data_IF_726532777473
#
_entry.id   IF_726532777473
#
_cell.length_a   1.000
_cell.length_b   1.000
_cell.length_c   1.000
_cell.angle_alpha   90.00
_cell.angle_beta   90.00
_cell.angle_gamma   90.00
#
_symmetry.space_group_name_H-M   'P 1'
#
loop_
_entity.id
_entity.type
_entity.pdbx_description
1 polymer ?
#
# COMPACT_ATOMS: atom_id res chain seq x y z
N UNK A 1 2.74 11.42 12.89
CA UNK A 1 3.18 10.20 13.76
C UNK A 1 4.25 9.75 14.34
N UNK A 2 4.81 9.46 15.56
CA UNK A 2 6.02 8.82 15.62
C UNK A 2 5.68 6.69 15.64
N UNK A 3 6.54 6.37 14.72
CA UNK A 3 6.14 4.88 14.99
C UNK A 3 7.20 4.03 15.66
N UNK A 4 6.70 3.34 17.15
CA UNK A 4 7.24 3.01 17.79
C UNK A 4 7.18 1.45 17.58
N UNK A 5 8.74 0.88 17.82
CA UNK A 5 9.12 -0.92 17.49
C UNK A 5 8.48 -1.53 18.43
N UNK A 6 7.35 -2.38 17.72
CA UNK A 6 7.14 -3.69 18.63
C UNK A 6 7.87 -4.90 18.80
N UNK A 7 8.36 -5.68 17.83
CA UNK A 7 9.13 -6.61 17.57
C UNK A 7 10.31 -6.52 16.62
N UNK A 8 11.80 -6.84 17.44
CA UNK A 8 12.47 -7.22 16.56
C UNK A 8 13.22 -8.60 16.09
N UNK A 9 13.34 -8.83 14.65
CA UNK A 9 13.08 -9.55 14.07
C UNK A 9 14.78 -9.74 13.57
N UNK A 10 15.44 -11.00 13.65
CA UNK A 10 16.46 -11.37 13.94
C UNK A 10 16.56 -12.65 12.79
N UNK A 11 18.09 -13.04 11.91
CA UNK A 11 18.18 -14.23 11.20
C UNK A 11 17.96 -15.88 12.29
N UNK A 12 18.32 -15.31 13.51
CA UNK A 12 18.59 -16.30 14.54
C UNK A 12 17.03 -17.05 14.87
N UNK A 13 16.11 -16.28 15.10
CA UNK A 13 14.93 -16.61 15.81
C UNK A 13 13.46 -16.76 14.17
N UNK A 14 13.97 -16.21 13.51
CA UNK A 14 13.05 -15.32 12.76
C UNK A 14 13.46 -15.72 11.02
N UNK A 15 14.31 -16.01 10.55
CA UNK A 15 14.91 -16.22 9.55
C UNK A 15 15.24 -15.07 8.57
N UNK A 16 14.93 -14.06 9.08
CA UNK A 16 15.53 -12.78 7.87
C UNK A 16 15.50 -11.31 9.23
N UNK A 17 16.30 -10.42 8.89
CA UNK A 17 16.07 -8.88 9.69
C UNK A 17 14.70 -8.10 9.51
N UNK A 18 14.36 -8.06 10.54
CA UNK A 18 13.55 -6.66 10.18
C UNK A 18 13.16 -6.45 11.75
N UNK A 19 12.60 -5.20 11.25
CA UNK A 19 11.46 -4.07 12.69
C UNK A 19 10.23 -4.42 12.54
N UNK A 20 9.19 -4.31 13.45
CA UNK A 20 8.06 -4.16 13.28
C UNK A 20 7.79 -2.82 14.15
N UNK A 21 6.71 -2.03 13.43
CA UNK A 21 6.50 -0.38 14.15
C UNK A 21 5.05 -0.91 14.62
N UNK A 22 4.76 0.11 15.45
CA UNK A 22 3.09 0.51 14.97
C UNK A 22 3.00 2.03 15.53
N UNK A 23 1.60 2.59 14.88
CA UNK A 23 1.52 3.77 15.37
C UNK A 23 0.25 4.48 15.28
N UNK A 24 -0.01 5.40 16.04
CA UNK A 24 -1.40 5.99 16.11
C UNK A 24 -1.59 5.25 17.61
N UNK A 25 -3.13 5.65 17.88
CA UNK A 25 -3.67 4.97 19.31
C UNK A 25 -5.24 4.07 18.89
N UNK A 26 -5.41 2.76 19.40
CA UNK A 26 -6.78 2.00 19.27
C UNK A 26 -7.34 2.03 20.68
N UNK A 27 -8.10 2.48 20.55
CA UNK A 27 -8.97 2.55 21.73
C UNK A 27 -8.92 0.79 22.54
N UNK A 28 -8.97 1.38 24.00
CA UNK A 28 -9.01 0.18 24.67
C UNK A 28 -9.81 -1.00 24.68
N UNK A 29 -11.13 -0.92 24.36
CA UNK A 29 -12.04 -1.96 24.60
C UNK A 29 -12.23 -2.42 22.94
N UNK A 30 -11.27 -2.11 21.91
CA UNK A 30 -11.15 -2.42 20.50
C UNK A 30 -9.87 -3.39 20.37
N UNK A 31 -8.79 -3.33 21.27
CA UNK A 31 -7.65 -4.19 21.39
C UNK A 31 -8.05 -5.38 22.04
N UNK A 32 -7.65 -6.81 21.28
CA UNK A 32 -7.86 -7.79 21.55
C UNK A 32 -7.33 -8.46 22.74
N UNK A 33 -6.74 -9.70 23.88
CA UNK A 33 -6.18 -9.81 24.86
C UNK A 33 -5.09 -10.09 24.46
N UNK A 34 -4.76 -10.68 22.92
CA UNK A 34 -3.41 -11.21 22.25
C UNK A 34 -3.00 -9.93 21.70
N UNK A 35 -3.39 -9.07 21.08
CA UNK A 35 -3.11 -7.90 20.62
C UNK A 35 -2.10 -7.30 21.58
N UNK A 36 -3.26 -6.75 23.02
CA UNK A 36 -2.52 -6.52 24.12
C UNK A 36 -1.20 -6.84 24.77
N UNK A 37 -1.07 -8.48 24.88
CA UNK A 37 0.06 -8.75 25.24
C UNK A 37 0.70 -8.51 24.58
N UNK A 38 1.05 -8.76 23.19
CA UNK A 38 2.14 -8.18 22.19
C UNK A 38 2.27 -6.90 22.79
N UNK A 39 1.51 -5.66 22.53
CA UNK A 39 2.13 -4.21 22.81
C UNK A 39 2.80 -4.03 24.29
N UNK A 40 2.11 -4.98 25.52
CA UNK A 40 2.87 -4.85 26.31
C UNK A 40 4.61 -5.86 27.08
N UNK A 41 4.34 -6.86 26.01
CA UNK A 41 5.96 -7.54 25.87
C UNK A 41 6.83 -6.56 25.21
N UNK A 42 6.60 -5.32 24.29
CA UNK A 42 7.31 -4.75 23.93
C UNK A 42 7.22 -3.24 24.55
N UNK A 43 6.42 -2.89 25.33
CA UNK A 43 6.08 -1.93 26.66
C UNK A 43 5.13 -0.46 26.04
N UNK A 44 4.96 -0.57 24.88
CA UNK A 44 4.36 0.48 23.85
C UNK A 44 3.01 0.53 24.15
N UNK A 45 2.37 1.67 23.69
CA UNK A 45 0.82 1.97 23.94
C UNK A 45 0.43 1.02 22.53
N UNK A 46 -0.90 0.78 22.04
CA UNK A 46 -1.65 -0.15 21.49
C UNK A 46 -1.55 0.58 19.79
N UNK A 47 -1.22 0.97 19.11
CA UNK A 47 -1.51 1.84 18.04
C UNK A 47 -2.58 0.76 17.36
N UNK A 48 -3.20 1.79 16.08
CA UNK A 48 -4.36 0.84 14.84
C UNK A 48 -3.74 -0.15 14.14
N UNK A 49 -2.59 -0.38 13.90
CA UNK A 49 -1.77 -1.51 13.31
C UNK A 49 -0.25 -1.92 13.56
N UNK A 50 0.12 -2.79 12.83
CA UNK A 50 1.48 -3.34 12.50
C UNK A 50 2.00 -3.55 11.13
N UNK A 51 3.04 -2.88 11.46
CA UNK A 51 3.66 -2.80 9.77
C UNK A 51 5.29 -3.48 9.83
N UNK A 52 5.59 -4.47 9.05
CA UNK A 52 7.14 -4.57 9.39
C UNK A 52 8.12 -4.09 7.70
N UNK A 53 9.28 -3.92 8.46
CA UNK A 53 10.04 -2.95 7.62
C UNK A 53 11.51 -4.29 7.47
N UNK A 54 11.63 -4.70 6.31
CA UNK A 54 13.17 -4.88 6.20
C UNK A 54 14.45 -4.16 6.89
N UNK A 55 15.63 -4.52 7.10
CA UNK A 55 16.58 -4.18 7.57
C UNK A 55 18.05 -4.49 7.32
N UNK A 56 18.97 -4.27 6.90
CA UNK A 56 20.07 -4.70 6.83
C UNK A 56 21.43 -4.70 7.54
N UNK A 57 21.19 -3.94 8.88
CA UNK A 57 21.92 -3.52 9.52
C UNK A 57 21.78 -3.19 10.47
N UNK A 58 20.61 -1.97 10.80
CA UNK A 58 20.02 -1.21 12.04
C UNK A 58 19.46 -1.77 13.17
N UNK A 59 20.42 -2.26 14.17
CA UNK A 59 20.34 -2.06 15.80
C UNK A 59 18.85 -0.96 16.02
N UNK A 60 17.74 -1.78 16.13
CA UNK A 60 16.47 -1.07 16.53
C UNK A 60 16.24 -1.48 18.23
N UNK A 61 16.20 -0.94 18.99
CA UNK A 61 15.50 -1.80 20.13
C UNK A 61 14.00 -1.43 20.44
N UNK A 62 13.51 -2.78 21.24
CA UNK A 62 12.34 -2.51 21.53
C UNK A 62 11.90 -1.49 22.33
N UNK A 63 10.40 -1.01 22.02
CA UNK A 63 10.14 0.80 22.33
C UNK A 63 10.97 2.04 21.54
N UNK A 64 11.61 1.74 21.19
CA UNK A 64 12.29 2.79 20.19
C UNK A 64 11.30 3.29 19.55
N UNK A 65 11.16 4.49 19.61
CA UNK A 65 10.07 5.56 18.96
C UNK A 65 11.02 6.07 17.33
N UNK A 66 10.67 6.09 16.68
CA UNK A 66 11.06 6.31 14.95
C UNK A 66 10.38 7.48 14.38
N UNK A 67 10.78 8.57 14.53
CA UNK A 67 10.35 9.87 14.15
C UNK A 67 10.19 10.31 12.32
N UNK A 68 9.69 11.30 11.84
CA UNK A 68 9.76 11.66 10.35
C UNK A 68 10.79 12.02 10.38
N UNK A 69 11.95 12.12 11.09
CA UNK A 69 13.31 13.12 11.04
C UNK A 69 14.61 12.01 10.20
N UNK A 70 14.10 10.84 10.07
CA UNK A 70 14.79 10.05 9.26
C UNK A 70 14.61 10.15 7.61
N UNK A 71 13.49 11.20 7.47
CA UNK A 71 13.21 11.79 6.10
C UNK A 71 14.26 12.89 5.82
N UNK A 72 14.58 13.17 6.64
CA UNK A 72 15.47 14.64 6.59
C UNK A 72 16.51 15.19 5.20
N UNK A 73 17.49 14.15 5.18
CA UNK A 73 18.22 13.94 4.30
C UNK A 73 17.72 12.91 2.75
N UNK A 74 17.02 12.16 2.85
CA UNK A 74 16.59 11.72 1.83
C UNK A 74 15.42 12.91 0.70
N UNK A 75 16.15 12.71 -0.64
CA UNK A 75 15.38 13.45 -1.61
C UNK A 75 14.26 13.06 -2.36
N UNK A 76 14.44 11.56 -2.30
CA UNK A 76 13.02 10.57 -3.06
C UNK A 76 12.58 9.92 -2.12
N UNK A 77 11.19 9.75 -2.11
CA UNK A 77 10.51 8.03 -1.60
C UNK A 77 9.76 7.57 -2.35
N UNK A 78 9.44 6.31 -2.45
CA UNK A 78 8.53 5.42 -2.40
C UNK A 78 7.36 5.54 -1.66
N UNK A 79 6.37 5.48 -1.91
CA UNK A 79 4.49 5.51 -1.02
C UNK A 79 3.80 4.96 -1.83
N UNK A 80 3.81 3.64 -0.61
CA UNK A 80 2.86 2.39 -0.83
C UNK A 80 1.85 3.02 -0.43
N UNK A 81 0.29 2.83 -0.53
CA UNK A 81 -1.00 2.88 0.20
C UNK A 81 -1.53 1.75 -0.90
N UNK A 82 -3.36 1.59 0.07
CA UNK A 82 -4.75 0.73 -0.73
C UNK A 82 -5.56 1.74 -1.69
N UNK A 83 -5.08 1.66 -2.96
CA UNK A 83 -6.02 2.79 -3.91
C UNK A 83 -7.44 2.38 -3.61
N UNK A 84 -7.94 3.86 -3.96
CA UNK A 84 -9.88 4.00 -4.09
C UNK A 84 -10.37 2.97 -5.21
N UNK A 85 -11.22 2.21 -4.21
CA UNK A 85 -11.72 1.21 -4.75
C UNK A 85 -12.88 2.06 -5.60
N UNK A 86 -13.07 0.74 -7.05
CA UNK A 86 -13.87 1.21 -7.89
C UNK A 86 -15.11 0.24 -8.35
N UNK A 87 -14.87 -0.78 -6.66
CA UNK A 87 -16.21 -1.87 -7.39
C UNK A 87 -15.61 -2.86 -8.64
N UNK A 88 -16.74 -2.88 -9.02
CA UNK A 88 -17.11 -3.83 -10.82
C UNK A 88 -17.05 -2.81 -11.56
N UNK A 89 -15.57 -3.18 -12.42
CA UNK A 89 -15.85 -2.08 -13.44
C UNK A 89 -15.67 -3.02 -14.87
N UNK A 90 -16.18 -2.37 -15.82
CA UNK A 90 -16.30 -2.94 -17.10
C UNK A 90 -14.58 -2.71 -17.89
N UNK A 91 -14.73 -3.21 -19.30
CA UNK A 91 -13.51 -3.48 -19.44
C UNK A 91 -12.65 -2.33 -20.32
N UNK A 92 -13.61 -1.20 -20.36
CA UNK A 92 -13.14 0.18 -21.08
C UNK A 92 -12.96 1.06 -19.75
N UNK A 93 -13.53 0.71 -18.94
CA UNK A 93 -12.58 1.72 -17.36
C UNK A 93 -11.49 0.98 -16.56
N UNK A 94 -11.28 -0.61 -16.73
CA UNK A 94 -10.40 -1.38 -16.31
C UNK A 94 -9.12 -1.71 -17.10
N UNK A 95 -9.10 -1.57 -18.48
CA UNK A 95 -8.78 -1.76 -19.24
C UNK A 95 -8.29 -0.92 -20.34
N UNK A 96 -8.60 0.04 -20.40
CA UNK A 96 -8.79 1.33 -21.33
C UNK A 96 -9.01 0.79 -23.15
N UNK A 97 -9.88 -0.10 -22.60
CA UNK A 97 -10.84 -0.98 -23.52
C UNK A 97 -11.04 0.02 -24.95
N UNK A 98 -11.60 0.48 -26.04
CA UNK A 98 -12.13 1.31 -26.63
C UNK A 98 -13.24 0.92 -26.65
N UNK A 99 -14.54 2.04 -27.06
CA UNK A 99 -15.81 1.57 -26.86
C UNK A 99 -16.32 0.87 -28.49
N UNK A 100 -17.05 0.28 -29.36
CA UNK A 100 -17.57 0.31 -30.42
C UNK A 100 -18.29 1.28 -30.80
N UNK A 101 -18.82 1.37 -32.29
CA UNK A 101 -19.28 2.61 -32.98
C UNK A 101 -20.34 2.58 -32.50
N UNK A 102 -21.18 4.09 -31.49
CA UNK A 102 -21.86 4.43 -30.75
C UNK A 102 -23.48 4.23 -31.87
N UNK A 103 -23.40 4.18 -33.16
CA UNK A 103 -24.64 4.12 -34.08
C UNK A 103 -24.61 3.74 -35.33
N UNK A 104 -24.68 3.76 -36.37
CA UNK A 104 -24.06 2.48 -37.83
C UNK A 104 -24.55 0.97 -37.76
N UNK A 105 -26.11 1.27 -37.07
CA UNK A 105 -26.35 -0.34 -36.77
C UNK A 105 -25.75 -0.99 -35.48
N UNK A 106 -25.00 -0.96 -34.91
CA UNK A 106 -24.35 -1.67 -34.03
C UNK A 106 -25.33 -2.12 -32.89
N UNK A 107 -25.21 -3.35 -32.58
CA UNK A 107 -26.78 -3.92 -31.75
C UNK A 107 -25.98 -4.06 -30.73
N UNK A 108 -26.54 -3.43 -29.42
CA UNK A 108 -26.32 -3.33 -28.36
C UNK A 108 -24.68 -3.88 -27.88
N UNK A 109 -23.99 -3.32 -28.14
CA UNK A 109 -22.19 -4.15 -28.31
C UNK A 109 -21.73 -2.78 -27.96
N UNK A 110 -22.09 -1.52 -27.80
CA UNK A 110 -21.21 -0.39 -27.06
C UNK A 110 -19.99 -0.36 -26.67
N UNK A 111 -20.01 -0.98 -26.01
CA UNK A 111 -19.18 -1.13 -24.36
C UNK A 111 -18.72 -2.76 -24.24
N UNK A 112 -19.22 -3.65 -25.10
CA UNK A 112 -18.59 -4.92 -24.29
C UNK A 112 -17.18 -5.39 -24.71
N UNK A 113 -16.68 -6.02 -24.28
CA UNK A 113 -15.32 -6.82 -24.12
C UNK A 113 -14.52 -6.55 -25.91
N UNK A 114 -15.56 -6.97 -26.66
CA UNK A 114 -15.30 -7.61 -27.74
C UNK A 114 -15.02 -9.15 -27.81
N UNK A 115 -14.09 -9.59 -28.98
CA UNK A 115 -13.65 -10.84 -28.56
C UNK A 115 -12.75 -10.91 -27.98
N UNK A 116 -13.20 -12.55 -26.76
CA UNK A 116 -12.28 -13.03 -25.70
C UNK A 116 -10.97 -14.00 -26.47
N UNK A 117 -11.24 -14.28 -27.51
CA UNK A 117 -10.58 -15.44 -27.76
C UNK A 117 -10.37 -15.87 -29.48
N UNK A 118 -9.28 -16.68 -30.17
CA UNK A 118 -9.46 -17.46 -31.30
C UNK A 118 -10.85 -18.55 -31.60
N UNK A 119 -10.57 -19.53 -32.73
CA UNK A 119 -11.77 -19.65 -32.93
C UNK A 119 -11.21 -21.45 -32.22
N UNK A 120 -11.02 -22.96 -33.07
CA UNK A 120 -11.05 -23.96 -32.75
C UNK A 120 -9.85 -24.30 -32.06
N UNK A 121 -8.30 -23.88 -32.52
CA UNK A 121 -7.12 -23.56 -31.91
C UNK A 121 -6.78 -22.45 -31.51
N UNK A 122 -6.71 -21.83 -30.33
CA UNK A 122 -6.89 -22.70 -28.93
C UNK A 122 -7.96 -23.69 -28.11
N UNK A 123 -9.22 -22.92 -28.76
CA UNK A 123 -10.22 -23.70 -28.05
C UNK A 123 -10.92 -23.05 -26.51
N UNK A 124 -10.18 -22.10 -26.12
CA UNK A 124 -9.78 -21.78 -24.98
C UNK A 124 -9.71 -20.16 -24.28
N UNK A 125 -9.89 -19.81 -23.53
CA UNK A 125 -9.59 -18.29 -22.78
C UNK A 125 -8.46 -18.40 -22.48
N UNK A 126 -7.24 -17.72 -22.84
CA UNK A 126 -5.85 -17.95 -22.13
C UNK A 126 -6.16 -17.32 -20.47
N UNK A 127 -5.24 -17.49 -19.75
CA UNK A 127 -5.25 -17.01 -18.17
C UNK A 127 -4.68 -15.21 -18.36
N UNK A 128 -5.17 -14.54 -17.58
CA UNK A 128 -4.94 -13.34 -17.65
C UNK A 128 -5.43 -12.33 -18.61
N UNK A 129 -6.64 -12.95 -19.33
CA UNK A 129 -6.89 -12.13 -20.47
C UNK A 129 -7.81 -11.02 -19.91
N UNK A 130 -7.88 -10.16 -20.13
CA UNK A 130 -8.35 -8.52 -19.98
C UNK A 130 -10.22 -9.09 -20.00
N UNK A 131 -10.81 -8.64 -18.48
CA UNK A 131 -12.01 -8.67 -18.62
C UNK A 131 -12.86 -8.02 -17.33
N UNK A 132 -14.37 -7.83 -17.48
CA UNK A 132 -14.30 -6.89 -16.61
C UNK A 132 -14.18 -7.48 -14.82
N UNK A 133 -14.19 -6.89 -13.99
CA UNK A 133 -14.23 -7.50 -12.38
C UNK A 133 -13.78 -6.33 -11.31
N UNK A 134 -13.68 -6.27 -10.45
CA UNK A 134 -12.92 -5.35 -9.28
C UNK A 134 -11.91 -4.55 -9.68
N UNK A 135 -11.96 -3.38 -9.53
CA UNK A 135 -10.62 -2.76 -10.09
C UNK A 135 -10.60 -1.68 -8.71
N UNK A 136 -9.25 -1.19 -8.07
CA UNK A 136 -8.95 -0.55 -7.16
C UNK A 136 -9.12 -1.33 -5.54
N UNK A 137 -8.95 -0.99 -4.53
CA UNK A 137 -8.60 -1.64 -3.41
C UNK A 137 -7.74 -2.63 -3.06
N UNK A 138 -6.87 -2.48 -3.72
CA UNK A 138 -5.29 -2.77 -3.50
C UNK A 138 -4.19 -2.41 -3.69
N UNK A 139 -3.21 -2.73 -3.41
CA UNK A 139 -2.03 -2.44 -2.92
C UNK A 139 -1.23 -1.65 -4.10
N UNK A 140 -0.83 -0.37 -4.04
CA UNK A 140 -0.04 0.57 -5.31
C UNK A 140 0.98 1.06 -4.62
N UNK A 141 1.57 1.30 -5.34
CA UNK A 141 3.38 1.87 -4.99
C UNK A 141 3.35 2.76 -6.10
N UNK A 142 3.72 4.41 -5.81
CA UNK A 142 4.31 5.28 -6.37
C UNK A 142 6.02 5.28 -6.14
N UNK A 143 6.16 5.46 -7.14
CA UNK A 143 7.74 5.44 -6.92
C UNK A 143 8.55 6.72 -7.39
N UNK A 144 9.39 7.39 -6.15
CA UNK A 144 10.60 8.15 -6.93
C UNK A 144 9.66 10.09 -6.26
N UNK A 145 8.96 9.48 -5.65
CA UNK A 145 8.27 11.17 -4.84
C UNK A 145 9.38 11.75 -4.57
N UNK A 146 9.39 13.49 -4.93
CA UNK A 146 9.97 14.46 -4.12
C UNK A 146 9.87 14.80 -3.06
N UNK A 147 11.09 14.64 -2.02
CA UNK A 147 10.32 14.85 -0.44
C UNK A 147 10.55 16.85 -0.52
N UNK A 148 9.11 17.37 -0.33
CA UNK A 148 9.28 18.82 -0.50
C UNK A 148 9.83 19.74 0.80
N UNK A 149 9.24 18.76 1.68
CA UNK A 149 9.75 19.27 3.17
C UNK A 149 9.39 18.43 4.58
N UNK A 150 10.07 18.38 5.42
CA UNK A 150 10.09 17.50 6.69
C UNK A 150 9.43 18.51 7.61
N UNK A 151 8.63 18.34 8.67
CA UNK A 151 8.41 18.95 9.48
C UNK A 151 8.13 18.05 10.86
N UNK A 152 9.51 17.91 11.52
CA UNK A 152 9.18 17.13 12.57
C UNK A 152 8.32 17.59 14.22
N UNK A 153 8.27 18.92 14.14
CA UNK A 153 7.40 19.55 14.83
C UNK A 153 5.94 19.27 14.89
N UNK A 154 5.14 19.95 13.77
CA UNK A 154 4.17 19.34 13.15
C UNK A 154 4.11 17.71 12.79
N UNK A 155 5.12 16.73 12.89
CA UNK A 155 4.90 15.30 12.40
C UNK A 155 4.44 14.85 10.97
N UNK A 156 4.92 15.87 10.30
CA UNK A 156 4.34 16.60 8.44
C UNK A 156 5.56 16.03 7.86
N UNK A 157 5.03 15.04 6.75
CA UNK A 157 5.80 14.89 5.58
C UNK A 157 5.07 15.26 4.31
N UNK A 158 5.81 15.85 3.52
CA UNK A 158 5.34 17.07 2.36
C UNK A 158 6.07 16.25 1.01
N UNK A 159 5.20 15.47 0.64
CA UNK A 159 5.62 15.15 -1.17
C UNK A 159 5.04 15.81 -2.43
N UNK A 160 5.69 16.03 -3.07
CA UNK A 160 5.36 16.19 -4.46
C UNK A 160 5.19 15.19 -5.00
N UNK A 161 3.43 15.52 -5.26
CA UNK A 161 2.52 14.45 -6.25
C UNK A 161 1.39 13.97 -5.54
N UNK A 162 0.65 13.04 -6.14
CA UNK A 162 -0.47 12.27 -5.54
C UNK A 162 0.14 10.69 -4.85
N UNK A 163 -1.00 10.47 -3.79
CA UNK A 163 -0.23 9.26 -2.92
C UNK A 163 -1.74 8.05 -3.50
N UNK A 164 -1.39 7.04 -3.35
CA UNK A 164 -2.74 5.72 -3.43
C UNK A 164 -3.38 6.41 -2.15
N UNK A 165 -4.56 6.29 -2.39
CA UNK A 165 -5.78 5.65 -1.56
C UNK A 165 -6.63 7.46 -1.00
N UNK A 166 -7.72 7.10 -0.30
CA UNK A 166 -8.40 8.32 0.29
C UNK A 166 -7.89 9.02 1.38
N UNK A 167 -8.43 10.49 1.66
CA UNK A 167 -7.85 11.69 2.90
C UNK A 167 -7.98 9.85 3.90
N UNK A 168 -7.13 10.47 4.81
CA UNK A 168 -6.90 9.50 6.24
C UNK A 168 -6.51 7.94 5.70
N UNK A 169 -6.42 7.78 4.80
CA UNK A 169 -5.87 6.17 4.51
C UNK A 169 -4.19 6.03 4.93
N UNK A 170 -4.07 4.93 5.36
CA UNK A 170 -2.91 4.51 6.00
C UNK A 170 -1.76 4.52 4.68
N UNK A 171 -0.48 5.26 5.25
CA UNK A 171 0.29 5.05 3.86
C UNK A 171 1.73 4.92 4.14
N UNK A 172 2.39 3.76 3.83
CA UNK A 172 3.80 3.40 4.18
C UNK A 172 4.48 4.16 3.45
N UNK A 173 5.94 4.83 3.66
CA UNK A 173 6.37 5.79 2.69
C UNK A 173 8.26 4.84 3.38
N UNK A 174 8.91 5.08 2.14
CA UNK A 174 10.64 4.35 2.33
C UNK A 174 11.21 5.06 1.45
N UNK A 175 12.48 5.28 2.15
CA UNK A 175 13.32 6.05 0.78
C UNK A 175 13.06 4.79 -0.75
N UNK A 176 13.49 5.72 -1.89
CA UNK A 176 13.13 5.96 -3.21
C UNK A 176 14.47 4.54 -3.32
N UNK A 177 13.76 3.29 -4.16
CA UNK A 177 14.83 2.35 -4.53
C UNK A 177 15.64 2.46 -5.74
N UNK A 178 15.11 3.79 -6.56
CA UNK A 178 16.08 4.28 -7.92
C UNK A 178 16.32 4.70 -7.86
N UNK A 179 16.69 5.69 -6.56
CA UNK A 179 17.19 7.28 -6.59
C UNK A 179 18.60 6.97 -6.45
#
# INVERSE_FOLDING_TARGET
>A
EANRVTQVKTLENDGYTAVQVTTGAKKASRVTKPEAGHFVKAGVEAGRGLWEFRTEGGEFTLGQEINVDIFADVKKVDVSGTSKGKGFQGGVKRWNFRTQDATHGNSLSHRVLGSIGQNQTPGRVFKGKKMAGHLGDERVTVQSLEVVRVDAERKLLLVKGAVPGATGSDVIVKPAIKA
#
